data_IF_907706145583
#
_entry.id   IF_907706145583
#
_cell.length_a   1.000
_cell.length_b   1.000
_cell.length_c   1.000
_cell.angle_alpha   90.00
_cell.angle_beta   90.00
_cell.angle_gamma   90.00
#
_symmetry.space_group_name_H-M   'P 1'
#
loop_
_entity.id
_entity.type
_entity.pdbx_description
1 polymer ?
#
# COMPACT_ATOMS: atom_id res chain seq x y z
N UNK A 1 0.44 20.84 7.56
CA UNK A 1 1.25 20.41 8.78
C UNK A 1 -0.38 19.96 9.86
N UNK A 2 -0.46 18.56 9.11
CA UNK A 2 -2.06 18.37 10.03
C UNK A 2 -1.07 17.26 11.54
N UNK A 3 -0.98 17.95 12.06
CA UNK A 3 -0.99 17.47 13.52
C UNK A 3 -2.47 16.83 13.87
N UNK A 4 -2.35 15.23 14.43
CA UNK A 4 -3.40 14.55 15.25
C UNK A 4 -2.73 13.84 16.44
N UNK A 5 -3.30 13.74 17.45
CA UNK A 5 -2.67 13.68 18.57
C UNK A 5 -2.53 12.45 19.46
N UNK A 6 -1.55 12.34 20.10
CA UNK A 6 -1.08 11.15 21.28
C UNK A 6 -2.41 11.20 21.97
N UNK A 7 -2.78 9.63 21.42
CA UNK A 7 -3.63 8.78 22.38
C UNK A 7 -4.33 7.72 21.21
N UNK A 8 -3.94 6.97 20.75
CA UNK A 8 -3.85 5.28 20.03
C UNK A 8 -2.99 4.64 20.74
N UNK A 9 -3.63 4.00 22.00
CA UNK A 9 -3.21 2.67 22.91
C UNK A 9 -3.31 1.91 22.10
N UNK A 10 -1.47 1.06 21.66
CA UNK A 10 -1.45 0.08 21.20
C UNK A 10 -1.81 -0.86 22.02
N UNK A 11 -3.31 -1.53 21.64
CA UNK A 11 -3.28 -2.57 22.39
C UNK A 11 -2.76 -3.91 21.40
N UNK A 12 -1.47 -4.37 22.55
CA UNK A 12 -1.24 -5.31 22.24
C UNK A 12 -1.94 -6.86 22.57
N UNK A 13 -2.26 -7.24 21.21
CA UNK A 13 -2.33 -9.16 21.00
C UNK A 13 -3.60 -8.87 20.13
N UNK A 14 -3.78 -9.21 18.74
CA UNK A 14 -4.10 -10.76 18.64
C UNK A 14 -3.08 -11.29 17.45
N UNK A 15 -2.18 -11.65 17.60
CA UNK A 15 -1.45 -12.55 16.74
C UNK A 15 -1.93 -13.86 16.26
N UNK A 16 -2.85 -13.65 15.17
CA UNK A 16 -3.38 -14.89 14.49
C UNK A 16 -2.25 -15.77 13.52
N UNK A 17 -2.78 -16.86 13.70
CA UNK A 17 -1.45 -17.65 13.25
C UNK A 17 -0.66 -18.12 11.63
N UNK A 18 -0.42 -18.22 11.84
CA UNK A 18 0.73 -17.90 10.43
C UNK A 18 0.30 -19.29 9.34
N UNK A 19 -0.70 -18.61 9.02
CA UNK A 19 -1.21 -19.90 7.77
C UNK A 19 -2.56 -18.03 6.92
N UNK A 20 -1.43 -18.20 5.72
CA UNK A 20 -1.38 -17.61 4.98
C UNK A 20 -2.62 -16.58 5.03
N UNK A 21 -1.91 -15.18 5.39
CA UNK A 21 -2.75 -13.82 5.56
C UNK A 21 -3.67 -13.31 4.40
N UNK A 22 -3.84 -13.78 3.51
CA UNK A 22 -3.97 -13.48 2.22
C UNK A 22 -5.40 -13.53 2.52
N UNK A 23 -6.18 -12.27 2.02
CA UNK A 23 -7.86 -11.73 1.86
C UNK A 23 -7.81 -12.06 0.66
N UNK A 24 -8.92 -13.02 0.17
CA UNK A 24 -9.24 -13.43 -1.50
C UNK A 24 -10.17 -12.69 -1.33
N UNK A 25 -11.22 -12.38 -0.91
CA UNK A 25 -12.73 -11.22 -1.01
C UNK A 25 -12.17 -10.11 -1.05
N UNK A 26 -10.94 -9.26 -0.63
CA UNK A 26 -10.29 -8.35 -0.35
C UNK A 26 -9.40 -7.90 -1.13
N UNK A 27 -10.02 -6.96 -2.27
CA UNK A 27 -8.31 -6.29 -3.42
C UNK A 27 -7.98 -5.21 -2.44
N UNK A 28 -6.99 -5.25 -3.00
CA UNK A 28 -5.22 -4.32 -2.68
C UNK A 28 -6.27 -2.94 -3.31
N UNK A 29 -6.40 -1.75 -2.52
CA UNK A 29 -6.86 -0.49 -3.29
C UNK A 29 -5.80 0.08 -3.97
N UNK A 30 -4.29 -0.29 -4.37
CA UNK A 30 -3.77 0.50 -4.68
C UNK A 30 -3.59 -0.50 -6.31
N UNK A 31 -3.32 -2.31 -6.01
CA UNK A 31 -3.10 -2.47 -7.64
C UNK A 31 -4.35 -3.88 -7.36
N UNK A 32 -4.94 -4.11 -6.73
CA UNK A 32 -6.30 -5.02 -7.14
C UNK A 32 -5.74 -6.06 -6.82
N UNK A 33 -4.28 -6.74 -6.64
CA UNK A 33 -4.79 -7.97 -5.63
C UNK A 33 -5.21 -8.71 -4.49
N UNK A 34 -4.64 -9.46 -4.18
CA UNK A 34 -5.32 -9.91 -2.98
C UNK A 34 -4.69 -9.46 -1.57
N UNK A 35 -5.13 -8.66 -0.43
CA UNK A 35 -4.80 -7.97 -0.19
C UNK A 35 -4.60 -8.81 1.38
N UNK A 36 -3.41 -8.34 1.96
CA UNK A 36 -2.71 -9.32 2.80
C UNK A 36 -3.79 -8.56 4.56
N UNK A 37 -4.40 -7.13 4.44
CA UNK A 37 -5.13 -7.32 5.34
C UNK A 37 -4.89 -5.53 5.39
N UNK A 38 -4.54 -5.22 6.27
CA UNK A 38 -4.72 -3.16 6.53
C UNK A 38 -3.46 -2.80 7.13
N UNK A 39 -3.00 -2.00 5.67
CA UNK A 39 -1.91 -1.29 5.94
C UNK A 39 -2.05 0.05 5.79
N UNK A 40 -1.72 1.13 6.96
CA UNK A 40 -1.24 2.79 6.48
C UNK A 40 -2.75 2.95 6.69
N UNK A 41 -3.89 2.07 7.57
CA UNK A 41 -5.22 2.82 7.15
C UNK A 41 -6.28 2.11 6.05
N UNK A 42 -5.69 1.19 5.17
CA UNK A 42 -6.21 0.90 3.80
C UNK A 42 -5.68 -0.20 3.74
N UNK A 43 -7.21 -1.30 3.24
CA UNK A 43 -6.50 -2.62 2.83
C UNK A 43 -5.71 -2.64 1.32
N UNK A 44 -4.39 -3.51 1.39
CA UNK A 44 -3.36 -3.56 0.71
C UNK A 44 -2.60 -4.36 0.47
N UNK A 45 -2.03 -5.10 -0.31
CA UNK A 45 -1.12 -6.32 -0.51
C UNK A 45 0.08 -6.14 -0.50
N UNK A 46 0.93 -7.24 0.19
CA UNK A 46 2.32 -7.12 1.03
C UNK A 46 3.30 -5.96 -0.40
N UNK A 47 3.09 -6.25 -1.38
CA UNK A 47 3.74 -5.43 -2.40
C UNK A 47 3.68 -3.71 -2.29
N UNK A 48 2.37 -3.66 -2.37
CA UNK A 48 2.06 -2.15 -2.46
C UNK A 48 2.27 -1.31 -0.65
N UNK A 49 2.18 -2.09 0.22
CA UNK A 49 2.24 -1.71 1.54
C UNK A 49 4.21 -1.34 1.37
N UNK A 50 4.95 -2.38 1.07
CA UNK A 50 6.04 -2.29 1.41
C UNK A 50 6.88 -1.49 0.49
N UNK A 51 6.16 -0.95 -0.81
CA UNK A 51 6.45 -0.35 -1.86
C UNK A 51 6.45 1.26 -0.90
N UNK A 52 5.06 1.56 -0.27
CA UNK A 52 4.86 2.63 0.41
C UNK A 52 5.48 3.20 1.14
N UNK A 53 5.87 2.25 2.13
CA UNK A 53 6.70 2.10 3.66
C UNK A 53 8.41 2.26 3.05
N UNK A 54 9.00 2.00 1.94
CA UNK A 54 9.73 2.17 1.32
C UNK A 54 10.53 4.16 0.39
N UNK A 55 8.98 4.30 -0.11
CA UNK A 55 9.07 5.48 -0.57
C UNK A 55 9.11 6.81 0.45
N UNK A 56 8.23 6.34 1.37
CA UNK A 56 8.35 7.11 2.75
C UNK A 56 9.61 7.58 3.06
N UNK A 57 9.98 6.20 3.90
CA UNK A 57 11.54 5.99 4.11
C UNK A 57 12.90 6.45 3.74
N UNK A 58 12.83 6.87 2.69
CA UNK A 58 13.44 7.00 1.64
C UNK A 58 13.27 8.74 1.21
N UNK A 59 12.33 9.63 1.02
CA UNK A 59 11.92 10.33 0.58
C UNK A 59 11.72 10.29 -0.68
N UNK A 60 11.39 9.59 -1.61
CA UNK A 60 11.92 9.03 -2.93
C UNK A 60 10.17 9.63 -3.28
N UNK A 61 10.74 10.79 -4.33
CA UNK A 61 9.39 11.47 -5.55
C UNK A 61 9.73 10.90 -6.83
N UNK A 62 8.89 10.42 -7.23
CA UNK A 62 8.87 10.03 -8.77
C UNK A 62 7.77 10.72 -9.69
N UNK A 63 8.50 11.12 -10.29
CA UNK A 63 7.61 11.23 -12.06
C UNK A 63 7.00 10.42 -12.59
N UNK A 64 6.13 10.43 -13.39
CA UNK A 64 5.23 9.56 -14.37
C UNK A 64 5.76 10.14 -15.50
N UNK A 65 6.41 9.01 -16.46
CA UNK A 65 6.65 9.41 -17.71
C UNK A 65 5.25 9.37 -18.85
N UNK A 66 4.28 8.91 -18.76
CA UNK A 66 3.33 8.48 -19.55
C UNK A 66 3.37 10.23 -19.83
N UNK A 67 2.51 10.07 -21.51
CA UNK A 67 1.91 11.37 -21.82
C UNK A 67 0.32 11.79 -20.97
N UNK A 68 -0.54 10.87 -19.69
CA UNK A 68 -1.35 11.26 -19.28
C UNK A 68 -0.73 10.98 -17.95
N UNK A 69 -0.25 11.85 -17.03
CA UNK A 69 0.08 12.39 -15.77
C UNK A 69 -0.78 11.32 -14.84
N UNK A 70 -0.69 10.89 -13.91
CA UNK A 70 -1.50 9.95 -13.06
C UNK A 70 -2.65 8.99 -13.43
N UNK A 71 -2.49 8.45 -14.52
CA UNK A 71 -3.67 7.86 -15.47
C UNK A 71 -2.71 6.21 -16.19
N UNK A 72 -1.55 5.72 -14.84
CA UNK A 72 -0.84 4.20 -15.61
C UNK A 72 -1.98 3.30 -14.62
N UNK A 73 -2.24 2.37 -15.92
CA UNK A 73 -2.52 1.37 -15.31
C UNK A 73 -2.14 0.78 -13.60
N UNK A 74 -2.48 0.56 -12.45
CA UNK A 74 -2.20 -0.26 -11.44
C UNK A 74 -2.59 -1.44 -11.44
N UNK A 75 -2.37 -2.62 -11.87
CA UNK A 75 -2.65 -4.03 -11.41
C UNK A 75 -1.63 -5.13 -10.60
N UNK A 76 -1.96 -5.99 -11.09
CA UNK A 76 -0.66 -7.08 -9.91
C UNK A 76 -0.09 -7.30 -11.45
N UNK A 77 0.29 -6.85 -12.30
CA UNK A 77 1.14 -7.55 -13.68
C UNK A 77 2.02 -6.43 -13.94
N UNK A 78 0.81 -4.68 -13.95
CA UNK A 78 1.70 -3.45 -14.25
C UNK A 78 2.34 -2.52 -13.19
N UNK A 79 2.00 -3.13 -11.89
CA UNK A 79 2.07 -2.19 -10.26
C UNK A 79 3.61 -1.65 -10.83
N UNK A 80 4.70 -2.16 -11.27
CA UNK A 80 5.83 -1.94 -11.65
C UNK A 80 6.13 -0.62 -12.59
N UNK A 81 5.49 -0.70 -13.77
CA UNK A 81 5.66 0.59 -14.81
C UNK A 81 5.69 1.05 -14.09
N UNK A 82 4.93 2.11 -13.39
CA UNK A 82 4.71 3.39 -13.12
C UNK A 82 5.02 3.83 -11.83
N UNK A 83 6.40 4.18 -11.12
CA UNK A 83 6.26 4.10 -9.52
C UNK A 83 5.56 5.77 -9.15
N UNK A 84 5.12 6.46 -10.30
CA UNK A 84 4.62 7.78 -9.33
C UNK A 84 3.25 7.29 -9.31
N UNK A 85 2.09 6.62 -10.31
CA UNK A 85 1.11 6.63 -10.43
C UNK A 85 0.80 5.22 -9.53
N UNK A 86 1.54 4.83 -8.78
CA UNK A 86 1.76 3.31 -7.69
C UNK A 86 1.51 3.82 -6.38
N UNK A 87 0.97 4.80 -5.90
CA UNK A 87 0.98 6.03 -4.69
C UNK A 87 -0.06 5.79 -4.16
#
# INVERSE_FOLDING_TARGET
MFLFNSEIRFSLGEKLPTSRRILYDTPCKVCRDHSSGKHYGIYACDGCAGFFKRSIRRNRQYSCKSRSEGQCVVDKTHRNQCRACRQ
#
